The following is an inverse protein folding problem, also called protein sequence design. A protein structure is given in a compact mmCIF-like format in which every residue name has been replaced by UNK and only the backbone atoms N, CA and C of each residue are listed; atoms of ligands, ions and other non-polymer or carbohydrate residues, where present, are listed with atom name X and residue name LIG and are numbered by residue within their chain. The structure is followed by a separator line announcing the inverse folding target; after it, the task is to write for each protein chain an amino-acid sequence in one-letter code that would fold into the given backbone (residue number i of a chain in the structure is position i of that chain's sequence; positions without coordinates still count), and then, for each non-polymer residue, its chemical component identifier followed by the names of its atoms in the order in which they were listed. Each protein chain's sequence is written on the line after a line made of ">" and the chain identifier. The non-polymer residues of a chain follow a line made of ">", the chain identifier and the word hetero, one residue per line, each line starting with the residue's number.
data_IF_559977316560
#
_entry.id   IF_559977316560
#
_cell.length_a   1.000
_cell.length_b   1.000
_cell.length_c   1.000
_cell.angle_alpha   90.00
_cell.angle_beta   90.00
_cell.angle_gamma   90.00
#
_symmetry.space_group_name_H-M   'P 1'
#
loop_
_entity.id
_entity.type
_entity.pdbx_description
1 polymer ?
#
# COMPACT_ATOMS: atom_id res chain seq x y z
N UNK A 1 5.16 0.49 -18.63
CA UNK A 1 5.41 -1.33 -18.49
C UNK A 1 4.83 -0.78 -16.78
N UNK A 2 4.25 -1.55 -16.55
CA UNK A 2 3.46 -1.33 -15.47
C UNK A 2 4.45 -1.51 -14.01
N UNK A 3 5.92 -1.53 -12.93
CA UNK A 3 6.53 -1.98 -12.09
C UNK A 3 5.82 -1.34 -11.03
N UNK A 4 6.11 -2.78 -10.39
CA UNK A 4 5.89 -2.46 -8.91
C UNK A 4 6.44 -1.45 -8.02
N UNK A 5 5.90 -0.40 -7.51
CA UNK A 5 6.91 0.69 -7.79
C UNK A 5 7.69 0.18 -6.20
N UNK A 6 7.92 -0.17 -4.96
CA UNK A 6 8.37 -0.61 -3.96
C UNK A 6 7.51 -1.79 -3.37
N UNK A 7 8.46 -2.91 -2.57
CA UNK A 7 8.23 -3.59 -1.38
C UNK A 7 8.10 -3.10 -0.44
N UNK A 8 7.80 -2.43 0.93
CA UNK A 8 7.88 -2.16 1.69
C UNK A 8 8.13 -2.91 3.23
N UNK A 9 7.57 -4.38 2.99
CA UNK A 9 7.37 -5.43 4.03
C UNK A 9 7.13 -6.78 3.31
N UNK A 10 8.06 -7.87 3.71
CA UNK A 10 8.06 -8.91 3.28
C UNK A 10 8.16 -10.15 4.13
N UNK A 11 7.22 -10.88 4.24
CA UNK A 11 7.86 -11.86 5.25
C UNK A 11 6.63 -12.72 5.62
N UNK A 12 6.87 -14.02 6.82
CA UNK A 12 6.02 -14.89 7.72
C UNK A 12 5.87 -14.76 8.50
N UNK A 13 4.97 -14.75 9.08
CA UNK A 13 4.66 -14.00 10.77
C UNK A 13 3.32 -14.90 11.15
N UNK A 14 3.50 -15.31 12.86
CA UNK A 14 2.15 -15.58 13.31
C UNK A 14 2.03 -14.83 14.06
N UNK A 15 0.30 -13.81 13.74
CA UNK A 15 0.12 -12.52 14.66
C UNK A 15 -0.26 -12.71 15.83
N UNK A 16 -0.32 -11.75 16.50
CA UNK A 16 -0.84 -11.90 18.52
C UNK A 16 -1.70 -11.20 18.53
N UNK A 17 -2.74 -11.35 19.85
CA UNK A 17 -3.47 -10.51 20.06
C UNK A 17 -3.40 -8.66 19.66
N UNK A 18 -2.11 -8.05 19.85
CA UNK A 18 -1.70 -7.07 19.41
C UNK A 18 -2.19 -6.66 17.89
N UNK A 19 -2.12 -7.38 16.49
CA UNK A 19 -2.32 -7.31 15.47
C UNK A 19 -3.94 -6.84 15.66
N UNK A 20 -3.70 -5.73 14.61
CA UNK A 20 -4.97 -4.46 14.28
C UNK A 20 -4.13 -3.51 13.56
N UNK A 21 -4.80 -3.06 12.68
CA UNK A 21 -4.65 -1.67 12.08
C UNK A 21 -5.03 -0.61 12.85
N UNK A 22 -4.38 0.05 14.07
CA UNK A 22 -4.34 1.20 14.69
C UNK A 22 -3.95 1.90 13.41
N UNK A 23 -3.18 1.67 12.81
CA UNK A 23 -2.53 2.63 11.23
C UNK A 23 -3.30 1.84 9.58
N UNK A 24 -4.04 2.87 9.04
CA UNK A 24 -4.55 2.31 8.13
C UNK A 24 -2.96 2.81 6.87
N UNK A 25 -1.43 1.66 6.94
CA UNK A 25 -0.91 1.39 5.81
C UNK A 25 -1.78 1.78 4.52
N UNK A 26 -1.54 2.83 4.06
CA UNK A 26 -2.81 2.89 2.85
C UNK A 26 -1.46 1.61 0.89
N UNK A 27 -1.34 0.76 1.95
CA UNK A 27 -0.82 -0.41 1.39
C UNK A 27 -1.23 -1.35 0.60
N UNK A 28 -0.65 -1.56 -0.58
CA UNK A 28 -1.42 -2.84 -1.15
C UNK A 28 -0.84 -4.07 -0.17
N UNK A 29 -1.65 -5.44 0.00
CA UNK A 29 -1.10 -5.95 0.70
C UNK A 29 -1.68 -7.80 -0.09
N UNK A 30 -0.67 -7.92 -0.18
CA UNK A 30 -1.27 -10.28 -0.71
C UNK A 30 -0.57 -10.87 0.73
N UNK A 31 -1.65 -11.76 0.92
CA UNK A 31 -1.94 -12.53 2.26
C UNK A 31 -2.01 -13.64 1.42
N UNK A 32 -1.22 -14.60 1.96
CA UNK A 32 -1.33 -16.17 2.01
C UNK A 32 -1.91 -16.49 3.76
N UNK A 33 -2.58 -17.58 3.98
CA UNK A 33 -2.80 -17.85 5.15
C UNK A 33 -3.03 -19.57 5.42
N UNK A 34 -1.96 -19.36 5.99
CA UNK A 34 -1.13 -21.20 6.13
C UNK A 34 -2.17 -22.05 7.46
N UNK A 35 -2.65 -21.43 8.21
CA UNK A 35 -2.98 -21.72 9.66
C UNK A 35 -3.37 -20.84 10.33
N UNK A 36 -4.25 -20.70 11.58
CA UNK A 36 -4.85 -20.57 12.59
C UNK A 36 -6.44 -20.01 12.51
N UNK A 37 -6.45 -18.63 13.33
CA UNK A 37 -7.87 -18.29 12.77
C UNK A 37 -7.87 -16.55 13.02
N UNK A 38 -8.51 -15.42 11.99
CA UNK A 38 -7.92 -14.60 11.87
C UNK A 38 -9.64 -13.89 11.29
N UNK A 39 -9.75 -12.65 11.56
CA UNK A 39 -10.83 -12.21 11.05
C UNK A 39 -11.25 -10.61 10.47
N UNK A 40 -11.57 -9.99 9.57
CA UNK A 40 -11.68 -8.94 9.45
C UNK A 40 -13.28 -8.19 9.17
N UNK A 41 -13.06 -7.23 9.39
CA UNK A 41 -14.33 -6.22 9.63
C UNK A 41 -14.48 -5.46 7.90
N UNK A 42 -15.85 -5.74 6.87
CA UNK A 42 -15.82 -4.81 5.58
C UNK A 42 -17.10 -4.65 5.90
N UNK A 43 -17.28 -3.03 5.24
CA UNK A 43 -18.81 -2.76 5.19
C UNK A 43 -19.48 -3.38 6.31
N UNK A 44 -19.70 -3.42 7.16
CA UNK A 44 -20.22 -3.47 9.23
C UNK A 44 -20.20 -4.64 9.36
N UNK A 45 -19.80 -6.03 8.73
CA UNK A 45 -19.92 -6.95 8.43
C UNK A 45 -18.50 -7.94 8.48
N UNK A 46 -18.43 -8.75 9.81
CA UNK A 46 -17.39 -9.66 10.02
C UNK A 46 -17.06 -11.19 9.30
N UNK A 47 -16.05 -11.06 8.51
CA UNK A 47 -15.61 -12.41 7.79
C UNK A 47 -14.54 -12.88 8.33
N UNK A 48 -14.36 -14.66 8.15
CA UNK A 48 -13.12 -15.40 8.17
C UNK A 48 -11.99 -15.38 7.24
N UNK A 49 -10.46 -14.84 7.94
CA UNK A 49 -9.76 -15.87 6.61
C UNK A 49 -9.78 -17.14 6.57
N UNK A 50 -9.70 -17.84 5.54
CA UNK A 50 -9.73 -19.23 5.31
C UNK A 50 -8.69 -19.57 5.29
N UNK A 51 -8.02 -20.64 5.24
CA UNK A 51 -6.27 -21.48 5.46
C UNK A 51 -6.36 -21.92 3.84
N UNK A 52 -5.29 -21.59 3.25
CA UNK A 52 -4.72 -22.14 2.01
C UNK A 52 -5.15 -21.23 0.90
N UNK A 53 -5.87 -20.02 1.25
CA UNK A 53 -6.51 -19.07 0.36
C UNK A 53 -5.41 -17.79 0.13
N UNK A 54 -5.17 -17.05 -1.19
CA UNK A 54 -4.82 -15.91 -1.36
C UNK A 54 -5.69 -14.71 -0.94
N UNK A 55 -5.07 -13.32 -0.66
CA UNK A 55 -6.07 -12.67 -0.30
C UNK A 55 -5.22 -11.36 -0.78
N UNK A 56 -5.56 -11.02 -1.93
CA UNK A 56 -5.22 -9.25 -2.44
C UNK A 56 -6.29 -8.08 -1.64
N UNK A 57 -5.48 -7.29 -1.62
CA UNK A 57 -6.02 -6.27 -0.13
C UNK A 57 -5.40 -4.86 -0.92
N UNK A 58 -6.32 -4.44 -1.34
CA UNK A 58 -5.74 -3.03 -2.02
C UNK A 58 -5.77 -2.09 -1.41
N UNK A 59 -5.28 -0.97 -1.11
CA UNK A 59 -5.01 -0.09 -0.83
C UNK A 59 -6.25 0.57 -0.16
N UNK A 60 -7.12 0.37 -1.22
CA UNK A 60 -8.52 1.34 -0.59
C UNK A 60 -9.43 0.62 0.01
N UNK A 61 -9.32 -0.93 0.13
CA UNK A 61 -9.87 -1.76 1.01
C UNK A 61 -10.29 -1.39 2.45
N UNK A 62 -10.80 -1.17 2.72
CA UNK A 62 -11.03 -0.64 4.00
C UNK A 62 -11.64 -1.69 4.91
N UNK A 63 -10.89 -2.13 5.65
CA UNK A 63 -10.76 -3.57 6.52
C UNK A 63 -10.32 -3.39 7.59
N UNK A 64 -10.47 -4.11 9.09
CA UNK A 64 -10.29 -3.73 10.41
C UNK A 64 -10.21 -5.25 10.59
N UNK A 65 -8.85 -5.78 10.50
CA UNK A 65 -8.38 -7.19 10.89
C UNK A 65 -8.12 -7.36 12.26
N UNK A 66 -8.34 -8.65 12.54
CA UNK A 66 -8.26 -9.01 14.38
C UNK A 66 -7.85 -10.30 14.28
N UNK A 67 -6.72 -10.93 15.06
CA UNK A 67 -6.00 -12.28 15.25
C UNK A 67 -7.21 -12.67 16.43
N UNK A 68 -6.47 -13.99 16.31
CA UNK A 68 -7.42 -14.58 17.64
C UNK A 68 -6.20 -14.97 18.12
N UNK A 69 -6.24 -14.59 19.75
CA UNK A 69 -5.18 -14.71 20.77
C UNK A 69 -4.88 -16.84 20.57
N UNK A 70 -5.71 -17.23 20.84
CA UNK A 70 -5.89 -18.58 21.43
C UNK A 70 -5.36 -19.18 20.21
N UNK A 71 -5.52 -19.09 18.98
CA UNK A 71 -5.38 -19.58 17.55
C UNK A 71 -4.48 -18.64 16.62
N UNK A 72 -3.37 -18.40 16.77
CA UNK A 72 -2.94 -16.87 15.99
C UNK A 72 -2.65 -17.26 14.89
N UNK A 73 -2.97 -16.28 13.77
CA UNK A 73 -3.65 -16.70 12.26
C UNK A 73 -1.73 -16.84 11.96
N UNK A 74 -1.04 -17.51 11.11
CA UNK A 74 -0.03 -17.60 10.86
C UNK A 74 -0.16 -17.29 9.28
N UNK A 75 0.65 -16.45 8.32
CA UNK A 75 0.20 -16.03 6.76
C UNK A 75 1.79 -15.60 6.73
N UNK A 76 1.97 -15.53 5.08
CA UNK A 76 2.74 -15.22 4.73
C UNK A 76 2.18 -13.81 3.82
N UNK A 77 3.16 -12.50 4.18
CA UNK A 77 2.90 -11.20 3.31
C UNK A 77 3.72 -10.59 2.97
N UNK A 78 3.31 -9.54 1.96
CA UNK A 78 3.97 -8.39 1.07
C UNK A 78 3.08 -7.34 1.12
N UNK A 79 3.76 -6.36 1.48
CA UNK A 79 3.22 -4.96 1.44
C UNK A 79 3.63 -4.18 0.46
N UNK A 80 3.31 -3.56 -0.41
CA UNK A 80 3.88 -3.37 -1.29
C UNK A 80 3.14 -1.89 -2.00
N UNK A 81 3.72 -1.37 -3.33
CA UNK A 81 3.20 -0.58 -3.90
C UNK A 81 2.99 -1.04 -5.28
N UNK A 82 1.66 -0.68 -5.70
CA UNK A 82 1.20 -1.04 -7.58
C UNK A 82 1.32 -0.08 -8.48
N UNK A 83 1.92 0.13 -9.63
CA UNK A 83 2.03 1.07 -10.99
C UNK A 83 1.43 0.72 -12.15
N UNK A 84 0.47 0.92 -12.65
CA UNK A 84 -0.70 1.61 -12.20
C UNK A 84 -1.39 0.87 -10.63
N UNK A 85 -2.11 1.63 -9.67
CA UNK A 85 -2.63 0.96 -8.88
C UNK A 85 -3.91 0.43 -9.15
N UNK A 86 -4.17 -0.85 -8.35
CA UNK A 86 -5.69 -1.77 -8.82
C UNK A 86 -6.72 -0.93 -7.48
N UNK A 87 -7.53 -0.37 -8.10
CA UNK A 87 -8.67 0.30 -6.80
C UNK A 87 -10.12 -0.69 -6.79
N UNK A 88 -9.45 -1.62 -5.36
CA UNK A 88 -11.33 -2.59 -4.92
C UNK A 88 -11.63 -2.00 -3.49
N UNK A 89 -13.09 -1.79 -3.32
CA UNK A 89 -13.51 -1.59 -1.89
C UNK A 89 -13.28 -2.39 -0.80
N UNK A 90 -13.11 -3.96 -1.54
CA UNK A 90 -13.21 -5.25 -0.54
C UNK A 90 -11.92 -6.00 -0.77
N UNK A 91 -11.88 -6.74 -0.19
CA UNK A 91 -10.36 -8.04 -0.08
C UNK A 91 -11.06 -8.69 -1.11
N UNK A 92 -9.68 -9.11 -1.69
CA UNK A 92 -10.24 -9.82 -3.49
C UNK A 92 -9.20 -11.64 -2.67
N UNK A 93 -10.31 -12.62 -2.40
CA UNK A 93 -9.99 -13.73 -2.19
C UNK A 93 -9.93 -14.91 -3.33
N UNK A 94 -8.47 -15.99 -3.31
CA UNK A 94 -8.63 -16.35 -4.70
C UNK A 94 -8.07 -17.87 -3.54
N UNK A 95 -8.44 -18.97 -4.59
CA UNK A 95 -7.83 -20.35 -4.19
C UNK A 95 -6.77 -20.89 -5.35
N UNK A 96 -5.51 -20.37 -4.80
CA UNK A 96 -4.58 -20.82 -5.79
C UNK A 96 -4.35 -22.06 -6.30
N UNK A 97 -5.32 -22.98 -6.14
CA UNK A 97 -5.33 -24.30 -6.45
C UNK A 97 -6.04 -24.44 -8.10
N UNK A 98 -6.50 -23.36 -8.58
CA UNK A 98 -7.43 -23.41 -9.40
C UNK A 98 -6.81 -22.87 -10.47
N UNK A 99 -5.75 -22.19 -10.32
CA UNK A 99 -4.89 -21.84 -11.46
C UNK A 99 -3.14 -21.78 -11.36
N UNK A 100 -2.90 -22.85 -12.04
CA UNK A 100 -1.25 -23.37 -12.36
C UNK A 100 -0.36 -22.25 -12.26
N UNK A 101 -0.72 -21.50 -13.23
CA UNK A 101 0.04 -20.57 -12.59
C UNK A 101 0.28 -19.50 -11.77
N UNK A 102 -0.79 -19.22 -11.06
CA UNK A 102 -1.16 -18.85 -9.76
C UNK A 102 -0.66 -19.35 -8.56
N UNK A 103 -1.10 -21.05 -8.76
CA UNK A 103 -0.20 -22.09 -7.71
C UNK A 103 1.47 -21.75 -7.63
N UNK A 104 2.07 -21.76 -8.92
CA UNK A 104 3.18 -21.46 -9.27
C UNK A 104 4.10 -20.27 -8.77
N UNK A 105 3.23 -19.29 -9.16
CA UNK A 105 3.88 -18.00 -8.64
C UNK A 105 3.32 -18.07 -6.86
N UNK A 106 2.44 -19.15 -6.20
CA UNK A 106 2.24 -18.14 -4.83
C UNK A 106 3.17 -19.40 -4.37
N UNK A 107 3.72 -20.43 -4.81
CA UNK A 107 4.98 -21.17 -4.33
C UNK A 107 6.35 -20.14 -4.49
N UNK A 108 6.87 -19.38 -5.29
CA UNK A 108 7.49 -18.29 -4.90
C UNK A 108 8.02 -17.56 -4.30
N UNK A 109 6.18 -16.90 -3.84
CA UNK A 109 6.21 -16.00 -3.14
C UNK A 109 6.01 -16.39 -1.64
N UNK A 110 5.23 -18.04 -1.46
CA UNK A 110 6.20 -18.54 -0.13
C UNK A 110 7.34 -18.51 0.23
N UNK A 111 7.76 -19.01 -0.47
CA UNK A 111 9.17 -19.51 -0.74
C UNK A 111 10.13 -18.06 0.02
N UNK A 112 9.62 -16.93 -0.89
CA UNK A 112 10.67 -15.99 -0.60
C UNK A 112 10.20 -14.89 0.65
N UNK A 113 9.18 -15.34 1.17
CA UNK A 113 8.59 -14.98 2.55
C UNK A 113 8.88 -15.76 3.69
N UNK A 114 9.06 -16.73 3.23
CA UNK A 114 10.31 -17.91 4.36
C UNK A 114 11.49 -17.17 4.62
N UNK A 115 12.34 -17.39 3.52
CA UNK A 115 13.43 -16.73 3.14
C UNK A 115 13.93 -15.40 4.06
N UNK A 116 12.83 -14.78 3.57
CA UNK A 116 12.80 -12.92 4.67
C UNK A 116 13.18 -12.99 5.96
N UNK A 117 11.80 -13.74 6.49
CA UNK A 117 11.77 -14.38 8.04
C UNK A 117 12.84 -14.95 8.57
N UNK A 118 13.29 -15.50 7.78
CA UNK A 118 15.04 -15.90 8.14
C UNK A 118 16.34 -15.42 7.73
N UNK A 119 15.76 -14.17 7.61
CA UNK A 119 17.08 -12.94 6.90
C UNK A 119 18.00 -13.59 5.89
N UNK A 120 17.56 -14.92 5.20
CA UNK A 120 18.41 -15.18 4.09
C UNK A 120 18.25 -14.40 2.49
N UNK A 121 16.95 -13.60 3.12
CA UNK A 121 16.53 -13.09 1.96
C UNK A 121 16.85 -11.70 1.91
N UNK A 122 17.53 -10.58 1.85
CA UNK A 122 17.47 -9.31 1.68
C UNK A 122 16.37 -8.45 0.48
N UNK A 123 14.91 -8.51 0.89
CA UNK A 123 14.34 -7.95 0.04
C UNK A 123 14.03 -6.37 0.12
N UNK A 124 15.09 -5.54 0.25
CA UNK A 124 15.48 -4.08 0.06
C UNK A 124 16.63 -4.20 -1.27
N UNK A 125 17.52 -4.94 -1.46
CA UNK A 125 18.44 -5.64 -2.36
C UNK A 125 17.77 -6.06 -4.01
N UNK A 126 17.23 -5.13 -4.61
CA UNK A 126 16.74 -4.98 -5.74
C UNK A 126 17.59 -5.76 -6.82
N UNK A 127 19.08 -5.98 -6.66
CA UNK A 127 19.93 -6.43 -7.70
C UNK A 127 20.10 -7.61 -7.41
N UNK A 128 19.68 -8.64 -6.55
CA UNK A 128 19.34 -9.64 -6.18
C UNK A 128 18.59 -10.46 -7.19
N UNK A 129 18.78 -10.93 -7.88
CA UNK A 129 17.28 -11.64 -8.77
C UNK A 129 16.77 -12.94 -8.22
N UNK A 130 16.86 -13.02 -7.03
CA UNK A 130 15.98 -14.35 -6.04
C UNK A 130 14.90 -12.81 -5.74
N UNK A 131 15.08 -12.06 -5.10
CA UNK A 131 14.14 -10.54 -4.92
C UNK A 131 13.29 -10.05 -5.75
N UNK A 132 14.28 -10.25 -6.91
CA UNK A 132 13.36 -9.75 -8.53
C UNK A 132 12.45 -11.11 -8.77
N UNK A 133 12.80 -12.29 -8.49
CA UNK A 133 11.87 -12.76 -8.98
C UNK A 133 10.46 -13.12 -7.87
N UNK A 134 10.85 -12.84 -6.46
CA UNK A 134 9.82 -12.91 -5.84
C UNK A 134 8.75 -11.94 -5.82
N UNK A 135 9.26 -10.62 -6.30
CA UNK A 135 8.74 -9.50 -6.38
C UNK A 135 7.95 -9.43 -7.89
N UNK A 136 8.01 -10.37 -8.79
CA UNK A 136 7.75 -10.80 -9.84
C UNK A 136 6.24 -11.76 -9.63
N UNK A 137 6.42 -12.09 -9.15
CA UNK A 137 5.40 -13.47 -8.66
C UNK A 137 4.74 -12.73 -7.92
N UNK A 138 4.90 -11.60 -6.66
CA UNK A 138 3.88 -10.95 -6.12
C UNK A 138 3.09 -9.87 -6.98
N UNK A 139 3.49 -8.99 -7.98
CA UNK A 139 2.93 -8.75 -8.91
C UNK A 139 2.54 -9.32 -9.70
N UNK A 140 2.44 -10.38 -9.97
CA UNK A 140 1.65 -11.33 -10.94
C UNK A 140 0.62 -11.85 -10.48
N UNK A 141 0.78 -12.13 -8.90
CA UNK A 141 -0.71 -12.61 -8.19
C UNK A 141 -1.27 -11.58 -8.23
N UNK A 142 -1.24 -10.31 -7.74
CA UNK A 142 -1.85 -8.99 -7.32
C UNK A 142 -2.99 -8.69 -8.67
N UNK A 143 -1.64 -8.53 -9.92
CA UNK A 143 -3.14 -8.35 -10.88
C UNK A 143 -3.83 -9.39 -11.06
N UNK A 144 -3.29 -10.40 -11.50
CA UNK A 144 -3.73 -11.86 -11.98
C UNK A 144 -5.07 -12.13 -11.47
N UNK A 145 -5.01 -12.05 -9.88
CA UNK A 145 -6.26 -12.70 -8.89
C UNK A 145 -7.43 -11.17 -8.91
N UNK A 146 -6.55 -9.91 -9.54
CA UNK A 146 -7.36 -8.55 -9.79
C UNK A 146 -8.57 -9.05 -10.78
N UNK A 147 -7.56 -9.19 -11.70
CA UNK A 147 -8.48 -9.37 -13.21
C UNK A 147 -9.33 -10.80 -13.04
N UNK A 148 -9.19 -11.98 -12.86
CA UNK A 148 -10.17 -12.56 -12.13
C UNK A 148 -11.17 -12.21 -11.45
N UNK A 149 -10.99 -11.32 -10.37
CA UNK A 149 -12.41 -10.71 -10.02
C UNK A 149 -13.08 -9.70 -10.08
N UNK A 150 -12.38 -9.27 -11.88
CA UNK A 150 -12.83 -8.29 -12.37
C UNK A 150 -12.28 -6.93 -12.65
N UNK A 151 -11.50 -6.56 -11.51
CA UNK A 151 -10.85 -5.40 -11.30
C UNK A 151 -9.80 -4.98 -12.36
N UNK A 152 -9.61 -4.15 -12.71
CA UNK A 152 -8.65 -3.72 -13.53
C UNK A 152 -7.44 -2.55 -12.70
N UNK A 153 -6.48 -2.11 -13.06
CA UNK A 153 -5.56 -1.14 -13.02
C UNK A 153 -5.68 -0.18 -13.11
N UNK A 154 -5.71 0.65 -13.00
CA UNK A 154 -6.26 2.59 -13.34
C UNK A 154 -5.36 2.93 -14.73
N UNK A 155 -6.16 3.63 -15.58
CA UNK A 155 -6.30 3.38 -16.65
C UNK A 155 -5.67 4.96 -16.81
N UNK A 156 -5.48 6.29 -15.91
CA UNK A 156 -5.70 7.37 -16.34
C UNK A 156 -4.25 7.81 -16.71
N UNK A 157 -3.57 7.93 -17.76
CA UNK A 157 -2.39 8.08 -17.87
C UNK A 157 -1.37 9.27 -17.49
N UNK A 158 -2.83 10.53 -16.95
CA UNK A 158 -1.89 11.45 -16.47
C UNK A 158 -1.31 11.45 -14.72
N UNK A 159 -2.63 10.23 -14.63
CA UNK A 159 -2.37 10.26 -13.19
C UNK A 159 -1.11 9.34 -12.87
N UNK A 160 -1.04 8.09 -13.54
CA UNK A 160 0.08 6.88 -13.83
C UNK A 160 1.44 7.88 -14.10
N UNK A 161 1.58 8.85 -14.54
CA UNK A 161 2.77 9.80 -14.84
C UNK A 161 2.99 10.70 -13.68
N UNK A 162 1.80 10.99 -13.14
CA UNK A 162 2.16 11.73 -12.14
C UNK A 162 2.43 10.64 -10.78
N UNK A 163 2.08 9.36 -11.19
CA UNK A 163 2.36 8.90 -9.46
C UNK A 163 3.94 8.70 -9.75
N UNK A 164 4.64 8.25 -10.64
CA UNK A 164 5.98 7.55 -11.56
C UNK A 164 7.01 9.22 -11.08
N UNK A 165 6.39 9.91 -11.56
CA UNK A 165 7.47 11.49 -11.37
C UNK A 165 7.35 11.61 -9.97
N UNK A 166 6.21 11.49 -9.24
CA UNK A 166 6.41 12.23 -7.72
C UNK A 166 7.47 10.75 -6.79
N UNK A 167 7.43 9.81 -7.93
CA UNK A 167 8.43 8.58 -6.77
C UNK A 167 9.74 9.02 -6.86
N UNK A 168 9.90 8.91 -8.36
CA UNK A 168 11.48 9.60 -8.96
C UNK A 168 11.90 10.70 -8.21
N UNK A 169 10.88 11.48 -7.87
CA UNK A 169 11.08 12.98 -7.16
C UNK A 169 11.45 13.18 -5.60
N UNK A 170 11.01 11.89 -5.04
CA UNK A 170 10.61 11.60 -3.74
C UNK A 170 11.43 12.31 -2.85
N UNK A 171 13.16 13.04 -3.01
CA UNK A 171 13.86 13.42 -2.08
C UNK A 171 13.62 15.08 -2.60
N UNK A 172 12.66 15.37 -3.47
CA UNK A 172 12.99 16.54 -3.85
C UNK A 172 11.34 17.21 -2.76
N UNK A 173 11.52 18.79 -2.63
CA UNK A 173 10.44 19.61 -2.47
C UNK A 173 9.06 19.60 -3.70
N UNK A 174 8.45 18.44 -3.94
CA UNK A 174 7.64 18.31 -4.81
C UNK A 174 6.32 19.27 -4.28
N UNK A 175 5.45 20.37 -5.18
CA UNK A 175 4.43 20.91 -4.82
C UNK A 175 3.22 20.30 -5.84
N UNK A 176 2.46 20.04 -5.35
CA UNK A 176 1.10 19.74 -6.36
C UNK A 176 1.12 20.57 -7.63
N UNK A 177 1.19 22.21 -7.34
CA UNK A 177 1.22 22.90 -8.23
C UNK A 177 2.39 22.82 -9.58
N UNK A 178 3.54 22.31 -9.28
CA UNK A 178 4.65 21.67 -10.34
C UNK A 178 4.04 20.59 -10.70
N UNK A 179 3.56 19.75 -10.25
CA UNK A 179 3.02 18.37 -10.82
C UNK A 179 1.96 18.96 -11.81
N UNK A 180 0.80 19.19 -11.64
CA UNK A 180 -0.52 19.73 -12.23
C UNK A 180 -0.29 20.71 -13.65
N UNK A 181 1.26 21.45 -13.71
CA UNK A 181 1.80 22.04 -14.60
C UNK A 181 2.15 21.40 -15.30
N UNK A 182 2.94 20.24 -15.18
CA UNK A 182 3.44 19.68 -16.39
C UNK A 182 2.76 18.85 -17.36
N UNK A 183 0.80 19.01 -16.82
CA UNK A 183 0.09 18.19 -18.04
C UNK A 183 -0.90 19.60 -18.24
N UNK A 184 -0.66 20.28 -17.74
CA UNK A 184 -1.24 22.37 -18.70
C UNK A 184 -2.90 21.96 -17.84
N UNK A 185 -2.59 21.84 -16.46
CA UNK A 185 -3.70 21.92 -15.90
C UNK A 185 -3.78 22.45 -14.54
N UNK A 186 -5.01 22.84 -13.91
CA UNK A 186 -5.34 23.39 -13.02
C UNK A 186 -4.77 22.73 -11.95
N UNK A 187 -4.42 23.33 -10.45
CA UNK A 187 -4.38 22.41 -9.37
C UNK A 187 -5.82 21.66 -8.96
N UNK A 188 -6.83 22.40 -8.96
CA UNK A 188 -8.16 21.48 -8.78
C UNK A 188 -8.33 20.84 -9.86
N UNK A 189 -8.05 21.04 -10.83
CA UNK A 189 -8.58 19.61 -12.28
C UNK A 189 -7.71 18.65 -11.97
N UNK A 190 -6.02 18.95 -11.55
CA UNK A 190 -5.33 17.86 -10.83
C UNK A 190 -6.04 16.78 -9.63
N UNK A 191 -6.08 17.45 -8.70
CA UNK A 191 -6.37 16.84 -7.06
C UNK A 191 -7.79 15.95 -7.61
N UNK A 192 -8.94 16.65 -8.23
CA UNK A 192 -10.42 16.02 -8.60
C UNK A 192 -9.59 14.82 -9.44
N UNK A 193 -9.00 14.82 -10.48
CA UNK A 193 -8.42 13.40 -11.54
C UNK A 193 -8.02 12.80 -10.51
N UNK A 194 -6.89 13.07 -9.95
CA UNK A 194 -6.47 11.71 -9.29
C UNK A 194 -6.87 11.62 -8.06
N UNK A 195 -7.83 12.22 -7.40
CA UNK A 195 -8.93 11.64 -6.43
C UNK A 195 -9.70 10.90 -6.99
N UNK A 196 -10.05 11.18 -7.94
CA UNK A 196 -11.61 10.07 -8.78
C UNK A 196 -10.34 8.41 -8.87
N UNK A 197 -9.29 8.56 -9.35
CA UNK A 197 -8.33 7.83 -9.78
C UNK A 197 -8.11 7.01 -8.77
N UNK A 198 -7.68 7.27 -7.53
CA UNK A 198 -6.71 7.01 -6.68
C UNK A 198 -7.37 6.99 -4.99
N UNK A 199 -8.57 7.75 -5.13
CA UNK A 199 -9.61 7.30 -4.30
C UNK A 199 -8.75 8.33 -2.51
N UNK A 200 -8.02 8.89 -2.93
CA UNK A 200 -6.58 9.98 -1.60
C UNK A 200 -6.74 11.35 -2.89
N UNK A 201 -5.84 12.25 -1.95
CA UNK A 201 -5.49 13.12 -2.33
C UNK A 201 -3.92 12.86 -3.09
N UNK A 202 -3.57 13.99 -4.22
CA UNK A 202 -2.26 13.87 -4.33
C UNK A 202 -1.18 14.37 -2.95
N UNK A 203 -1.28 15.27 -2.41
CA UNK A 203 -0.86 15.34 -1.41
C UNK A 203 -0.80 14.02 -0.13
N UNK A 204 -2.04 13.52 0.14
CA UNK A 204 -2.06 12.60 0.72
C UNK A 204 -1.41 11.79 0.46
N UNK A 205 -1.40 11.31 -0.45
CA UNK A 205 -0.53 10.08 -1.25
C UNK A 205 0.15 10.26 -1.24
N UNK A 206 1.32 11.16 -1.52
CA UNK A 206 3.22 11.26 -1.26
C UNK A 206 3.32 11.56 0.03
N UNK A 207 2.27 12.33 1.01
CA UNK A 207 3.41 12.15 2.21
C UNK A 207 2.90 10.78 2.91
N UNK A 208 2.07 10.03 2.22
CA UNK A 208 2.12 8.69 2.72
C UNK A 208 3.03 7.67 2.42
N UNK A 209 3.45 8.15 1.19
CA UNK A 209 4.59 7.10 0.63
C UNK A 209 5.78 7.47 1.33
N UNK A 210 6.22 8.69 1.44
CA UNK A 210 7.60 9.62 2.32
C UNK A 210 7.53 8.75 3.28
N UNK A 211 6.60 8.46 4.29
CA UNK A 211 6.36 8.27 5.52
C UNK A 211 6.99 6.46 5.63
N UNK A 212 6.26 5.94 4.72
CA UNK A 212 6.67 4.28 4.37
C UNK A 212 8.24 4.32 4.09
N UNK A 213 8.26 5.16 2.76
CA UNK A 213 9.94 4.89 2.47
C UNK A 213 11.20 5.64 3.71
N UNK A 214 10.61 6.15 4.54
CA UNK A 214 11.94 6.61 5.54
C UNK A 214 11.51 5.58 6.75
N UNK A 215 10.64 4.87 6.91
CA UNK A 215 10.05 3.37 7.90
C UNK A 215 11.30 2.17 7.36
N UNK A 216 10.93 2.36 6.25
CA UNK A 216 11.66 1.09 5.82
C UNK A 216 13.13 1.20 5.88
N UNK A 217 13.66 2.56 5.34
CA UNK A 217 14.98 3.08 5.35
C UNK A 217 15.62 2.66 6.99
N UNK A 218 14.74 3.84 7.81
CA UNK A 218 14.62 3.42 9.37
C UNK A 218 15.09 1.74 9.93
N UNK A 219 14.11 0.98 9.58
CA UNK A 219 13.89 -0.67 9.49
C UNK A 219 15.46 -0.78 9.14
N UNK A 220 16.19 -0.67 8.06
CA UNK A 220 17.03 -1.15 7.26
C UNK A 220 18.19 -0.47 7.95
N UNK A 221 18.11 0.22 9.37
CA UNK A 221 19.38 0.65 10.03
C UNK A 221 20.11 2.37 9.46
N UNK A 222 19.47 2.80 8.33
CA UNK A 222 19.46 4.46 8.52
C UNK A 222 19.26 5.11 9.47
N UNK A 223 19.73 6.11 9.64
CA UNK A 223 19.76 7.27 10.24
C UNK A 223 18.60 8.21 9.98
N UNK A 224 18.18 8.50 11.29
CA UNK A 224 16.92 9.30 10.88
C UNK A 224 17.19 10.37 9.91
N UNK A 225 18.67 11.10 9.84
CA UNK A 225 18.57 12.66 9.23
C UNK A 225 19.12 11.96 7.72
N UNK A 226 19.52 11.00 7.76
CA UNK A 226 19.90 10.13 6.14
C UNK A 226 18.50 9.50 5.91
N UNK A 227 17.20 9.25 6.40
CA UNK A 227 16.02 8.58 5.66
C UNK A 227 15.02 9.93 5.80
N UNK A 228 15.63 11.30 6.45
CA UNK A 228 14.50 12.43 6.46
C UNK A 228 15.10 13.34 4.62
N UNK A 229 16.08 12.84 4.46
CA UNK A 229 16.94 13.54 3.24
C UNK A 229 16.34 12.66 1.85
N UNK A 230 16.44 11.71 1.76
CA UNK A 230 16.36 10.83 1.11
C UNK A 230 14.75 10.84 0.75
N UNK A 231 13.40 11.01 1.92
CA UNK A 231 12.49 10.92 1.54
C UNK A 231 11.57 12.93 1.43
N UNK A 232 13.42 13.53 1.24
CA UNK A 232 12.68 15.13 0.74
C UNK A 232 11.55 15.66 2.39
N UNK A 233 12.06 15.43 3.67
CA UNK A 233 12.05 16.55 4.70
C UNK A 233 13.19 17.04 4.77
N UNK A 234 12.80 18.20 5.24
CA UNK A 234 14.12 19.50 5.37
C UNK A 234 15.03 18.41 6.62
N UNK A 235 14.42 18.10 7.70
CA UNK A 235 15.39 17.58 8.72
C UNK A 235 14.78 16.45 9.45
N UNK A 236 15.25 16.02 10.49
CA UNK A 236 14.83 14.52 11.35
C UNK A 236 13.67 15.45 12.05
N UNK A 237 13.47 16.44 12.39
CA UNK A 237 12.41 16.98 13.34
C UNK A 237 11.32 17.03 12.06
N UNK A 238 11.06 17.31 11.18
CA UNK A 238 10.02 17.38 10.25
C UNK A 238 9.34 16.04 10.10
N UNK A 239 10.25 15.64 9.57
CA UNK A 239 10.16 14.00 9.49
C UNK A 239 9.46 13.49 11.10
N UNK A 240 10.02 13.48 12.32
CA UNK A 240 9.29 12.58 13.18
C UNK A 240 7.78 13.61 13.71
N UNK A 241 7.86 14.75 12.80
CA UNK A 241 6.38 15.64 13.03
C UNK A 241 5.53 15.00 12.35
N UNK A 242 5.81 14.65 11.01
CA UNK A 242 5.28 14.39 9.89
C UNK A 242 4.83 12.51 10.29
N UNK A 243 5.30 11.31 11.32
CA UNK A 243 4.83 10.26 11.65
C UNK A 243 3.74 10.15 12.59
N UNK A 244 4.28 11.32 13.63
CA UNK A 244 2.72 11.50 14.47
C UNK A 244 1.79 12.32 14.01
N UNK A 245 1.32 12.72 13.02
CA UNK A 245 0.54 13.65 12.73
C UNK A 245 -0.23 12.62 10.84
N UNK A 246 -1.40 11.78 11.26
CA UNK A 246 -1.03 10.68 10.15
C UNK A 246 -2.18 11.67 9.00
N UNK A 247 -1.83 11.27 7.86
CA UNK A 247 -2.33 11.70 6.81
C UNK A 247 -4.24 11.68 6.65
N UNK A 248 -4.54 12.93 6.75
CA UNK A 248 -5.87 13.52 6.68
C UNK A 248 -7.00 11.73 6.31
N UNK A 249 -7.21 11.47 6.53
CA UNK A 249 -8.63 10.61 5.74
C UNK A 249 -8.80 11.12 4.32
N UNK A 250 -9.37 10.63 3.74
CA UNK A 250 -10.04 11.34 2.53
C UNK A 250 -11.39 11.15 2.85
N UNK A 251 -11.82 12.16 3.00
CA UNK A 251 -13.13 12.29 3.12
C UNK A 251 -14.21 12.85 4.14
N UNK A 252 -13.85 14.53 4.45
CA UNK A 252 -14.67 16.17 4.36
C UNK A 252 -14.09 16.65 3.98
N UNK A 253 -15.23 17.42 2.98
CA UNK A 253 -15.57 18.53 2.53
C UNK A 253 -16.25 19.11 3.28
N UNK A 254 -15.16 20.12 4.52
CA UNK A 254 -16.40 21.01 5.32
C UNK A 254 -16.33 22.69 4.23
N UNK A 255 -17.10 22.16 3.66
CA UNK A 255 -18.36 23.38 3.28
C UNK A 255 -18.93 23.60 4.19
N UNK A 256 -18.47 24.10 5.57
CA UNK A 256 -19.88 24.92 6.29
C UNK A 256 -19.85 26.19 5.25
N UNK A 257 -21.25 25.98 5.28
CA UNK A 257 -21.78 27.12 5.45
C UNK A 257 -22.23 28.01 6.07
N UNK A 258 -21.57 28.89 6.25
CA UNK A 258 -22.15 30.08 7.06
C UNK A 258 -23.25 30.39 7.24
N UNK A 259 -23.96 30.34 7.72
CA UNK A 259 -25.71 30.70 7.92
C UNK A 259 -25.85 32.11 7.83
N UNK A 260 -27.15 32.77 6.80
CA UNK A 260 -26.79 34.09 6.60
C UNK A 260 -27.08 34.76 7.75
N UNK A 261 -25.98 35.83 8.20
CA UNK A 261 -27.06 37.26 9.04
C UNK A 261 -27.83 37.70 9.03
N UNK A 262 -29.09 37.42 9.75
CA UNK A 262 -30.33 37.87 9.98
C UNK A 262 -30.15 39.63 10.14
N UNK A 263 -30.61 40.11 8.93
CA UNK A 263 -30.24 41.91 9.31
C UNK A 263 -31.53 42.42 10.01
N UNK A 264 -31.35 43.17 10.77
CA UNK A 264 -32.08 44.14 11.64
C UNK A 264 -31.91 45.41 11.25
#
# INVERSE_FOLDING_TARGET
>A
MSDIGKVYDFGKIAVGSGWGYKNSKNLNRLYYIHGGSGTYVHGGKEYKFKPDMLYFLPYTAKIMPKSNPENPMLHSYADFELIPPITAEAPIMFDPETDGMVHAACGVFLKGAELASLGELNYFDMSNDLTGLCFSAVKFLALHISAAAGFSPVNDEVVIDALEYMLENLSKPITIHEVAKRYYITDDAFIRRFSKSMCTTPYAWLKNIRLKTARSLLDNGKSLSVAAAEVGYSDSSALLHAFRTPPAAAGKSHRETKPPRSGK
#
